data_IF_281293282048
#
_entry.id   IF_281293282048
#
_cell.length_a   1.000
_cell.length_b   1.000
_cell.length_c   1.000
_cell.angle_alpha   90.00
_cell.angle_beta   90.00
_cell.angle_gamma   90.00
#
_symmetry.space_group_name_H-M   'P 1'
#
loop_
_entity.id
_entity.type
_entity.pdbx_description
1 polymer ?
#
# COMPACT_ATOMS: atom_id res chain seq x y z
N UNK A 1 2.65 -3.28 -5.60
CA UNK A 1 1.42 -3.86 -5.70
C UNK A 1 1.78 -5.27 -7.02
N UNK A 2 1.79 -5.47 -7.98
CA UNK A 2 2.37 -6.19 -9.42
C UNK A 2 3.60 -6.88 -8.73
N UNK A 3 4.31 -6.38 -8.05
CA UNK A 3 5.67 -7.25 -7.08
C UNK A 3 4.91 -7.90 -6.36
N UNK A 4 3.98 -7.69 -5.59
CA UNK A 4 3.66 -8.58 -4.30
C UNK A 4 2.74 -9.60 -5.06
N UNK A 5 2.03 -9.58 -5.65
CA UNK A 5 1.28 -10.70 -6.39
C UNK A 5 2.25 -11.70 -7.36
N UNK A 6 3.27 -11.56 -7.68
CA UNK A 6 4.39 -12.52 -8.46
C UNK A 6 5.31 -13.05 -6.72
N UNK A 7 5.13 -12.50 -5.68
CA UNK A 7 5.70 -13.07 -4.45
C UNK A 7 4.89 -14.26 -4.16
N UNK A 8 3.38 -13.89 -3.99
CA UNK A 8 2.13 -14.36 -3.59
C UNK A 8 2.38 -15.71 -4.31
N UNK A 9 2.22 -15.41 -5.45
CA UNK A 9 2.51 -17.01 -6.47
C UNK A 9 3.66 -17.79 -6.08
N UNK A 10 5.10 -17.35 -6.16
CA UNK A 10 6.50 -18.08 -5.82
C UNK A 10 5.93 -18.39 -4.37
N UNK A 11 5.30 -17.88 -3.28
CA UNK A 11 5.60 -18.69 -2.35
C UNK A 11 4.32 -19.92 -2.13
N UNK A 12 2.87 -19.70 -3.13
CA UNK A 12 1.99 -20.82 -2.83
C UNK A 12 2.88 -21.87 -3.65
N UNK A 13 3.80 -21.43 -4.63
CA UNK A 13 4.42 -22.97 -5.33
C UNK A 13 5.28 -23.15 -4.51
N UNK A 14 6.00 -22.65 -3.61
CA UNK A 14 6.62 -23.16 -2.54
C UNK A 14 6.21 -23.77 -1.42
N UNK A 15 4.53 -24.23 -1.62
CA UNK A 15 3.51 -25.10 -0.53
C UNK A 15 3.35 -23.94 0.21
N UNK A 16 3.52 -22.76 0.87
CA UNK A 16 2.83 -22.14 1.24
C UNK A 16 1.47 -21.90 1.58
N UNK A 17 0.83 -21.67 2.87
CA UNK A 17 -0.45 -20.70 2.51
C UNK A 17 -1.04 -19.21 2.78
N UNK A 18 -0.97 -18.65 1.34
CA UNK A 18 -0.92 -17.28 1.31
C UNK A 18 -2.28 -16.86 0.77
N UNK A 19 -2.62 -15.97 1.84
CA UNK A 19 -3.91 -14.69 1.17
C UNK A 19 -3.10 -13.30 0.74
N UNK A 20 -3.34 -12.81 0.11
CA UNK A 20 -3.32 -11.83 -0.69
C UNK A 20 -4.89 -10.58 -0.19
N UNK A 21 -4.12 -10.15 0.53
CA UNK A 21 -5.50 -9.44 0.93
C UNK A 21 -5.58 -8.00 0.26
N UNK A 22 -6.47 -7.42 -0.52
CA UNK A 22 -6.82 -6.15 -1.22
C UNK A 22 -7.55 -5.41 -0.07
N UNK A 23 -7.25 -4.63 -0.76
CA UNK A 23 -8.10 -3.30 -0.20
C UNK A 23 -8.90 -2.40 -0.86
N UNK A 24 -9.91 -2.36 -1.47
CA UNK A 24 -10.75 -1.69 -2.46
C UNK A 24 -10.67 -0.12 -2.51
N UNK A 25 -9.53 0.60 -3.09
CA UNK A 25 -9.41 1.35 -3.43
C UNK A 25 -10.03 1.93 -4.95
N UNK A 26 -10.14 3.55 -5.19
CA UNK A 26 -10.69 4.25 -6.36
C UNK A 26 -10.69 3.14 -7.72
N UNK A 27 -9.17 2.96 -8.31
CA UNK A 27 -8.45 2.14 -9.18
C UNK A 27 -9.09 0.43 -8.68
N UNK A 28 -10.22 -0.20 -9.27
CA UNK A 28 -10.48 -1.39 -9.12
C UNK A 28 -9.47 -2.56 -9.49
N UNK A 29 -8.51 -3.35 -8.69
CA UNK A 29 -7.62 -4.29 -8.95
C UNK A 29 -8.01 -5.24 -9.86
N UNK A 30 -9.68 -5.56 -9.86
CA UNK A 30 -10.11 -6.22 -10.84
C UNK A 30 -9.24 -6.17 -12.28
N UNK A 31 -8.89 -4.62 -12.82
CA UNK A 31 -8.57 -4.41 -14.05
C UNK A 31 -7.25 -5.01 -14.25
N UNK A 32 -6.41 -5.35 -13.14
CA UNK A 32 -5.00 -5.56 -12.73
C UNK A 32 -5.11 -6.77 -11.96
N UNK A 33 -4.96 -8.08 -12.55
CA UNK A 33 -4.51 -9.27 -12.29
C UNK A 33 -3.35 -9.09 -11.29
N UNK A 34 -3.10 -9.20 -10.14
CA UNK A 34 -1.77 -8.99 -9.48
C UNK A 34 -1.67 -10.51 -9.29
N UNK A 35 -2.14 -11.78 -8.16
CA UNK A 35 -1.96 -12.66 -8.23
C UNK A 35 -2.41 -13.80 -8.81
N UNK A 36 -2.33 -14.91 -9.38
CA UNK A 36 -3.30 -16.25 -10.02
C UNK A 36 -3.19 -17.16 -9.53
N UNK A 37 -2.28 -17.10 -8.24
CA UNK A 37 -2.62 -18.79 -7.31
C UNK A 37 -2.79 -18.64 -5.61
N UNK A 38 -2.73 -17.06 -5.16
CA UNK A 38 -3.12 -16.80 -3.98
C UNK A 38 -4.84 -16.79 -3.59
N UNK A 39 -5.20 -17.01 -2.02
CA UNK A 39 -6.62 -16.70 -1.97
C UNK A 39 -6.63 -15.06 -1.90
N UNK A 40 -7.10 -14.88 -2.68
CA UNK A 40 -7.82 -13.35 -3.04
C UNK A 40 -8.79 -13.16 -1.65
N UNK A 41 -8.70 -12.37 -0.62
CA UNK A 41 -9.68 -11.48 0.19
C UNK A 41 -9.62 -10.34 -0.45
N UNK A 42 -10.84 -9.53 -0.51
CA UNK A 42 -11.37 -7.70 -0.72
C UNK A 42 -11.54 -7.47 0.45
N UNK A 43 -11.13 -6.41 0.87
CA UNK A 43 -11.71 -5.62 1.93
C UNK A 43 -12.59 -4.26 1.79
N UNK A 44 -12.80 -3.50 2.71
CA UNK A 44 -13.30 -2.42 2.33
C UNK A 44 -14.36 -2.07 1.18
N UNK A 45 -15.41 -1.92 1.60
CA UNK A 45 -16.51 -1.63 0.05
C UNK A 45 -16.31 -0.21 0.54
N UNK A 46 -15.89 0.47 -0.73
CA UNK A 46 -16.38 1.97 -0.85
C UNK A 46 -17.85 2.46 -0.80
N UNK A 47 -18.64 3.00 0.08
CA UNK A 47 -20.13 3.68 0.10
C UNK A 47 -20.14 4.20 -1.61
N UNK A 48 -21.27 4.41 -2.41
CA UNK A 48 -21.31 5.21 -3.39
C UNK A 48 -21.20 6.33 -3.52
N UNK A 49 -21.45 7.03 -1.98
CA UNK A 49 -20.78 8.23 -1.23
C UNK A 49 -19.77 8.86 -1.37
N UNK A 50 -18.81 8.14 -2.02
CA UNK A 50 -17.05 7.92 -1.60
C UNK A 50 -16.61 7.89 -3.32
N UNK A 51 -17.55 7.12 -3.78
CA UNK A 51 -17.75 7.77 -5.59
C UNK A 51 -17.03 8.78 -5.72
N UNK A 52 -17.96 10.12 -5.29
CA UNK A 52 -17.57 11.26 -5.70
C UNK A 52 -16.51 11.90 -4.78
N UNK A 53 -16.05 11.62 -3.70
CA UNK A 53 -14.77 12.28 -3.68
C UNK A 53 -13.85 11.72 -4.59
N UNK A 54 -13.41 10.48 -4.53
CA UNK A 54 -12.77 9.62 -5.69
C UNK A 54 -12.78 9.98 -7.33
N UNK A 55 -14.34 10.80 -7.90
CA UNK A 55 -14.29 11.24 -9.00
C UNK A 55 -13.74 12.82 -9.00
N UNK A 56 -13.47 13.25 -8.25
CA UNK A 56 -13.29 14.55 -8.01
C UNK A 56 -11.77 14.66 -7.86
N UNK A 57 -10.78 13.44 -7.40
CA UNK A 57 -9.77 12.94 -8.29
C UNK A 57 -9.72 12.79 -9.20
N UNK A 58 -9.78 13.93 -10.43
CA UNK A 58 -9.25 14.09 -11.53
C UNK A 58 -8.09 13.71 -11.90
N UNK A 59 -7.72 11.76 -11.85
CA UNK A 59 -7.29 11.06 -12.81
C UNK A 59 -5.59 11.71 -12.30
N UNK A 60 -5.08 11.81 -11.65
CA UNK A 60 -3.64 11.60 -11.52
C UNK A 60 -3.07 10.36 -11.35
N UNK A 61 -3.13 9.82 -12.94
CA UNK A 61 -2.37 8.92 -13.14
C UNK A 61 -0.81 8.65 -12.84
N UNK A 62 -0.19 7.43 -12.48
CA UNK A 62 1.08 7.47 -12.64
C UNK A 62 1.65 8.30 -13.61
N UNK A 63 1.32 8.59 -14.50
CA UNK A 63 1.90 8.92 -15.67
C UNK A 63 2.00 10.78 -15.44
N UNK A 64 0.62 11.33 -14.71
CA UNK A 64 0.64 12.18 -14.60
C UNK A 64 1.29 12.83 -13.15
N UNK A 65 1.70 11.95 -12.25
CA UNK A 65 2.65 11.90 -11.21
C UNK A 65 3.96 12.18 -11.98
N UNK A 66 4.81 11.80 -12.76
CA UNK A 66 5.91 12.31 -13.33
C UNK A 66 5.97 13.37 -13.92
N UNK A 67 4.71 14.05 -14.70
CA UNK A 67 4.87 15.25 -15.34
C UNK A 67 4.52 16.85 -14.69
N UNK A 68 3.89 16.27 -12.93
CA UNK A 68 3.69 17.54 -12.36
C UNK A 68 4.82 18.67 -11.93
N UNK A 69 4.95 19.46 -12.77
CA UNK A 69 5.92 20.28 -12.48
C UNK A 69 6.96 21.12 -11.51
N UNK A 70 5.83 20.70 -10.80
CA UNK A 70 6.08 21.66 -9.10
C UNK A 70 5.85 20.77 -7.95
N UNK A 71 7.08 20.61 -7.08
CA UNK A 71 7.13 20.15 -5.65
C UNK A 71 5.39 20.10 -5.09
N UNK A 72 5.06 21.52 -5.12
CA UNK A 72 3.75 21.73 -4.30
C UNK A 72 2.63 20.67 -4.82
N UNK A 73 2.51 20.35 -6.58
CA UNK A 73 1.53 19.54 -6.65
C UNK A 73 1.59 17.88 -6.29
N UNK A 74 2.77 17.61 -6.02
CA UNK A 74 3.41 15.98 -5.48
C UNK A 74 3.45 16.14 -4.17
N UNK A 75 3.38 17.03 -3.48
CA UNK A 75 3.09 17.03 -2.25
C UNK A 75 1.51 17.59 -1.78
N UNK A 76 0.90 18.13 -2.47
CA UNK A 76 -0.76 17.71 -2.39
C UNK A 76 -1.44 16.64 -2.52
N UNK A 77 -0.58 15.68 -3.71
CA UNK A 77 -0.87 14.47 -4.35
C UNK A 77 -0.41 13.37 -3.21
N UNK A 78 1.01 13.69 -2.93
CA UNK A 78 1.35 12.59 -1.54
C UNK A 78 0.03 12.67 -0.34
N UNK A 79 -0.70 13.61 0.15
CA UNK A 79 -1.13 14.09 1.18
C UNK A 79 -2.14 13.58 0.96
N UNK A 80 -3.02 13.98 -0.08
CA UNK A 80 -4.27 13.82 -0.24
C UNK A 80 -4.18 11.76 -0.82
N UNK A 81 -3.45 11.04 -1.07
CA UNK A 81 -2.99 9.74 -1.62
C UNK A 81 -2.94 9.41 -0.15
N UNK A 82 -2.64 9.48 1.02
CA UNK A 82 -2.57 9.30 2.48
C UNK A 82 -3.67 9.41 2.85
N UNK A 83 -4.22 10.58 3.21
CA UNK A 83 -5.62 10.56 4.10
C UNK A 83 -6.52 10.03 3.38
N UNK A 84 -6.75 9.62 2.02
CA UNK A 84 -7.81 8.72 1.87
C UNK A 84 -7.77 6.90 1.66
N UNK A 85 -6.52 6.60 2.22
CA UNK A 85 -5.72 5.54 2.34
C UNK A 85 -5.77 5.39 3.56
N UNK A 86 -6.04 6.04 4.94
CA UNK A 86 -6.19 6.10 6.17
C UNK A 86 -7.80 5.74 6.38
N UNK A 87 -8.65 6.86 5.29
CA UNK A 87 -10.20 6.86 5.70
C UNK A 87 -10.20 5.73 5.59
N UNK A 88 -9.93 5.00 4.10
CA UNK A 88 -10.51 4.04 3.40
C UNK A 88 -9.91 2.35 4.16
N UNK A 89 -9.22 2.43 5.15
CA UNK A 89 -8.74 1.64 5.80
C UNK A 89 -9.24 1.34 7.40
N UNK A 90 -9.71 2.86 7.83
CA UNK A 90 -10.96 2.85 9.45
C UNK A 90 -11.92 2.30 8.88
N UNK A 91 -12.62 2.87 7.98
CA UNK A 91 -13.76 1.86 6.82
C UNK A 91 -13.43 0.59 7.42
N UNK A 92 -12.41 -0.03 7.04
CA UNK A 92 -12.90 -1.59 6.29
C UNK A 92 -12.48 -1.87 7.53
N UNK A 93 -11.45 -1.59 8.66
CA UNK A 93 -11.42 -1.89 10.42
C UNK A 93 -13.01 -1.52 11.05
N UNK A 94 -13.75 -1.54 10.50
CA UNK A 94 -15.01 -0.60 11.25
C UNK A 94 -15.90 -1.30 11.06
N UNK A 95 -16.58 -1.60 9.45
CA UNK A 95 -17.48 -2.12 8.68
C UNK A 95 -16.93 -4.02 8.43
N UNK A 96 -15.70 -4.47 8.19
CA UNK A 96 -15.24 -5.74 7.88
C UNK A 96 -14.31 -6.51 9.50
N UNK A 97 -14.94 -6.57 10.76
CA UNK A 97 -14.95 -6.84 11.67
C UNK A 97 -14.96 -8.66 11.57
N UNK A 98 -16.16 -9.25 10.78
CA UNK A 98 -15.88 -10.52 10.35
C UNK A 98 -14.73 -10.79 9.65
N UNK A 99 -14.66 -10.47 8.77
CA UNK A 99 -12.87 -10.41 7.88
C UNK A 99 -11.50 -10.70 8.62
N UNK A 100 -11.83 -9.48 9.25
CA UNK A 100 -10.75 -9.62 10.33
C UNK A 100 -10.56 -10.25 11.55
N UNK A 101 -11.03 -11.30 12.24
CA UNK A 101 -11.48 -12.40 12.99
C UNK A 101 -11.25 -13.60 11.94
N UNK A 102 -11.50 -13.72 11.01
CA UNK A 102 -11.00 -14.72 9.95
C UNK A 102 -9.77 -14.57 9.85
N UNK A 103 -9.37 -13.67 9.27
CA UNK A 103 -7.58 -13.47 8.86
C UNK A 103 -6.82 -13.65 10.69
N UNK A 104 -7.48 -12.99 11.73
CA UNK A 104 -6.61 -13.35 12.94
C UNK A 104 -6.92 -15.10 12.85
N UNK A 105 -7.91 -15.75 12.97
CA UNK A 105 -8.16 -17.02 12.70
C UNK A 105 -7.07 -18.23 12.18
N UNK A 106 -6.66 -17.41 11.30
CA UNK A 106 -5.64 -18.43 10.11
C UNK A 106 -4.49 -18.03 10.68
N UNK A 107 -3.50 -17.35 11.26
CA UNK A 107 -2.81 -17.17 12.30
C UNK A 107 -1.77 -17.06 11.60
N UNK A 108 -1.56 -16.31 10.39
CA UNK A 108 -0.40 -16.09 9.30
C UNK A 108 1.20 -15.92 10.41
N UNK A 109 1.98 -16.22 9.77
CA UNK A 109 3.45 -16.31 10.74
C UNK A 109 3.79 -14.96 10.02
N UNK A 110 3.59 -14.66 9.05
CA UNK A 110 4.42 -13.28 8.28
C UNK A 110 3.57 -12.29 7.36
N UNK A 111 4.03 -11.20 7.10
CA UNK A 111 3.31 -10.20 6.39
C UNK A 111 4.29 -9.53 5.04
N UNK A 112 3.71 -9.15 4.42
CA UNK A 112 4.62 -8.56 3.32
C UNK A 112 3.73 -7.37 2.44
N UNK A 113 4.25 -6.33 3.10
CA UNK A 113 4.06 -5.06 3.18
C UNK A 113 4.46 -3.97 1.66
N UNK A 114 3.89 -3.26 1.51
CA UNK A 114 4.25 -1.88 0.26
C UNK A 114 4.37 -0.65 0.93
N UNK A 115 5.67 0.32 0.49
CA UNK A 115 5.96 1.77 1.60
C UNK A 115 4.97 2.39 0.70
N UNK A 116 3.82 2.55 -0.27
CA UNK A 116 3.15 3.02 -0.68
C UNK A 116 1.47 2.89 0.53
N UNK A 117 1.49 1.69 0.44
CA UNK A 117 0.19 1.27 1.48
C UNK A 117 0.71 0.64 2.80
N UNK A 118 1.12 1.92 4.10
CA UNK A 118 1.92 2.01 5.47
C UNK A 118 0.74 1.20 6.27
N UNK A 119 -0.41 1.06 5.84
CA UNK A 119 -1.80 0.46 6.60
C UNK A 119 -1.46 -1.31 6.14
N UNK A 120 -0.69 -1.95 5.14
CA UNK A 120 -0.49 -3.37 6.08
C UNK A 120 0.36 -2.99 7.23
N UNK A 121 1.47 -2.57 7.56
CA UNK A 121 2.17 -2.58 8.79
C UNK A 121 0.91 -2.67 10.14
N UNK A 122 -0.02 -1.91 10.34
CA UNK A 122 -1.00 -1.62 10.56
C UNK A 122 -1.73 -2.89 11.01
N UNK A 123 -2.10 -3.69 9.73
CA UNK A 123 -2.52 -4.89 9.96
C UNK A 123 -2.03 -5.96 10.40
N UNK A 124 -0.76 -5.89 10.39
CA UNK A 124 -0.24 -6.74 10.95
C UNK A 124 0.13 -7.07 12.34
N UNK A 125 0.31 -5.98 12.68
CA UNK A 125 0.17 -5.73 14.34
C UNK A 125 -1.28 -5.65 14.80
N UNK A 126 -2.25 -5.46 14.14
CA UNK A 126 -3.75 -5.68 14.80
C UNK A 126 -3.71 -7.52 14.48
N UNK A 127 -3.30 -7.87 13.89
CA UNK A 127 -3.12 -9.76 13.65
C UNK A 127 -2.66 -9.95 14.12
N UNK A 128 -1.30 -9.55 15.38
CA UNK A 128 -0.67 -10.57 16.00
C UNK A 128 0.79 -11.05 14.76
N UNK A 129 0.84 -10.75 13.88
CA UNK A 129 1.99 -10.83 13.11
C UNK A 129 3.31 -10.21 13.39
N UNK A 130 4.38 -10.82 13.83
CA UNK A 130 5.41 -10.02 14.41
C UNK A 130 6.75 -10.48 13.16
N UNK A 131 6.37 -10.84 11.98
CA UNK A 131 7.49 -10.59 10.64
C UNK A 131 7.01 -9.84 9.96
N UNK A 132 7.43 -9.09 9.66
CA UNK A 132 6.84 -7.42 8.33
C UNK A 132 7.61 -8.01 7.40
N UNK A 133 7.32 -8.23 5.83
CA UNK A 133 8.65 -7.78 5.02
C UNK A 133 8.03 -6.12 4.53
N UNK A 134 8.77 -5.04 4.26
CA UNK A 134 8.66 -4.50 3.39
C UNK A 134 9.40 -4.70 2.02
N UNK A 135 8.19 -4.67 0.91
CA UNK A 135 8.73 -4.67 -0.68
C UNK A 135 8.51 -2.80 -1.05
N UNK A 136 9.29 -3.09 -1.77
CA UNK A 136 9.25 -1.74 -2.37
C UNK A 136 9.85 -2.14 -4.18
N UNK A 137 9.21 -1.05 -4.71
CA UNK A 137 9.81 -0.56 -6.13
C UNK A 137 10.72 0.66 -6.21
N UNK A 138 10.62 1.00 -5.23
CA UNK A 138 11.33 2.63 -5.64
C UNK A 138 12.22 3.22 -4.44
N UNK A 139 13.07 3.87 -4.33
CA UNK A 139 13.58 4.41 -3.14
C UNK A 139 12.38 4.93 -1.96
N UNK A 140 13.03 4.28 -0.90
CA UNK A 140 12.26 4.16 0.58
C UNK A 140 11.68 5.69 0.81
N UNK A 141 10.69 5.88 1.15
CA UNK A 141 10.13 7.29 1.45
C UNK A 141 10.99 7.05 2.96
N UNK A 142 11.50 8.80 3.51
CA UNK A 142 12.00 9.10 4.80
C UNK A 142 10.96 8.74 5.65
N UNK A 143 9.65 8.77 6.08
CA UNK A 143 8.66 8.18 7.33
C UNK A 143 8.61 7.15 7.23
N UNK A 144 8.60 6.38 5.84
CA UNK A 144 8.27 4.68 5.78
C UNK A 144 9.28 4.12 6.67
N UNK A 145 10.83 4.67 6.25
CA UNK A 145 12.35 4.34 6.62
C UNK A 145 12.34 3.95 8.05
N UNK A 146 11.64 5.70 8.87
CA UNK A 146 12.02 5.39 10.13
C UNK A 146 11.24 4.34 10.78
N UNK A 147 10.05 4.56 10.17
CA UNK A 147 9.17 3.35 10.92
C UNK A 147 9.86 1.63 10.78
N UNK A 148 10.44 1.50 10.32
CA UNK A 148 11.29 0.01 9.74
C UNK A 148 12.41 0.37 11.03
N UNK A 149 12.83 1.35 11.16
CA UNK A 149 14.12 1.66 12.16
C UNK A 149 15.68 1.88 11.07
N UNK A 150 15.07 1.95 9.59
CA UNK A 150 16.24 1.18 8.64
C UNK A 150 16.79 3.12 8.32
N UNK A 151 18.11 3.03 8.67
CA UNK A 151 18.76 4.34 8.55
C UNK A 151 18.82 4.81 6.93
N UNK A 152 18.10 6.12 7.13
CA UNK A 152 17.84 6.99 5.78
C UNK A 152 18.79 8.48 6.06
N UNK A 153 19.78 8.38 5.74
CA UNK A 153 20.65 9.54 5.38
C UNK A 153 20.08 10.22 4.32
N UNK A 154 19.28 11.73 4.92
CA UNK A 154 18.80 12.57 3.66
C UNK A 154 19.65 13.75 3.05
N UNK A 155 20.65 13.36 3.75
CA UNK A 155 22.12 14.12 3.10
C UNK A 155 22.37 13.19 1.77
N UNK A 156 22.28 12.06 1.24
CA UNK A 156 22.95 10.79 0.03
C UNK A 156 21.71 11.75 -0.93
N UNK A 157 20.73 11.58 -0.70
CA UNK A 157 19.30 12.59 -1.83
C UNK A 157 19.85 13.87 -2.29
N UNK A 158 20.08 14.63 -1.47
CA UNK A 158 20.46 16.19 -1.16
C UNK A 158 21.59 16.77 -2.49
N UNK A 159 22.76 15.94 -2.18
CA UNK A 159 23.82 15.78 -2.90
C UNK A 159 23.69 15.81 -4.53
N UNK A 160 22.54 14.92 -4.97
CA UNK A 160 22.26 14.78 -6.38
C UNK A 160 21.54 15.93 -6.92
N UNK A 161 20.66 16.89 -6.02
CA UNK A 161 20.37 17.92 -6.28
C UNK A 161 20.74 18.92 -6.45
N UNK A 162 21.78 19.12 -5.58
CA UNK A 162 22.41 20.62 -5.49
C UNK A 162 23.37 20.23 -7.07
N UNK A 163 23.54 19.18 -7.74
CA UNK A 163 24.30 19.06 -9.34
C UNK A 163 23.39 19.41 -10.25
N UNK A 164 22.16 19.28 -10.23
CA UNK A 164 21.36 19.84 -11.19
C UNK A 164 20.73 21.73 -11.37
N UNK A 165 20.84 22.06 -9.81
CA UNK A 165 20.81 23.50 -9.85
C UNK A 165 22.21 24.65 -9.57
N UNK A 166 23.16 23.98 -9.27
CA UNK A 166 24.37 24.78 -9.36
C UNK A 166 25.24 24.27 -10.52
#
# INVERSE_FOLDING_TARGET
MISNGRIADALVDAGHNVTFLNIEHSISIKDFPTTKKAKILTMGRIPEQRKALMSKEKTVSLHGLFKLPRLFNSYTFFTSFIDINEQVFELALTEDKRLIEELRAEKYDAIFVEQLHPMGNAFGQLLGINVHFLTNTCPLIENVARLFGIPNPTGWSTKFIRKLYY
#
